data_IF_849131006046
#
_entry.id   IF_849131006046
#
_cell.length_a   1.000
_cell.length_b   1.000
_cell.length_c   1.000
_cell.angle_alpha   90.00
_cell.angle_beta   90.00
_cell.angle_gamma   90.00
#
_symmetry.space_group_name_H-M   'P 1'
#
loop_
_entity.id
_entity.type
_entity.pdbx_description
1 polymer ?
#
# COMPACT_ATOMS: atom_id res chain seq x y z
N UNK A 1 42.72 12.85 -25.53
CA UNK A 1 42.74 11.51 -26.54
C UNK A 1 43.36 10.38 -26.43
N UNK A 2 44.87 10.59 -27.22
CA UNK A 2 45.89 9.47 -27.36
C UNK A 2 46.10 8.80 -25.70
N UNK A 3 46.32 9.52 -24.64
CA UNK A 3 46.34 8.75 -23.12
C UNK A 3 45.16 8.03 -22.93
N UNK A 4 43.86 8.08 -23.42
CA UNK A 4 42.90 7.35 -23.15
C UNK A 4 42.70 6.29 -23.91
N UNK A 5 43.28 6.22 -25.19
CA UNK A 5 43.52 4.79 -26.08
C UNK A 5 44.87 4.63 -25.40
N UNK A 6 45.47 4.98 -25.38
CA UNK A 6 47.13 3.74 -24.71
C UNK A 6 46.72 3.30 -23.65
N UNK A 7 45.83 3.92 -22.61
CA UNK A 7 44.99 3.24 -21.38
C UNK A 7 44.69 1.71 -21.68
N UNK A 8 43.25 2.10 -22.49
CA UNK A 8 42.70 0.89 -22.92
C UNK A 8 43.74 -0.04 -23.55
N UNK A 9 44.41 0.35 -24.75
CA UNK A 9 45.38 -1.08 -25.08
C UNK A 9 45.86 -1.55 -24.17
N UNK A 10 46.74 -0.59 -23.09
CA UNK A 10 47.59 -1.02 -22.05
C UNK A 10 46.80 -2.14 -20.99
N UNK A 11 45.41 -1.91 -21.01
CA UNK A 11 44.65 -2.84 -20.41
C UNK A 11 43.99 -3.93 -20.99
N UNK A 12 44.38 -3.98 -22.17
CA UNK A 12 43.92 -4.76 -22.94
C UNK A 12 44.89 -6.21 -23.32
N UNK A 13 45.84 -5.27 -23.65
CA UNK A 13 47.27 -6.44 -23.56
C UNK A 13 47.52 -6.88 -22.23
N UNK A 14 47.29 -6.26 -20.92
CA UNK A 14 47.58 -6.53 -19.68
C UNK A 14 46.29 -8.00 -19.30
N UNK A 15 45.26 -7.90 -19.98
CA UNK A 15 44.01 -8.29 -19.38
C UNK A 15 43.82 -10.26 -20.18
N UNK A 16 45.08 -10.15 -20.70
CA UNK A 16 45.21 -11.39 -21.48
C UNK A 16 46.31 -12.66 -20.80
N UNK A 17 47.00 -11.44 -19.94
CA UNK A 17 47.93 -12.68 -18.88
C UNK A 17 47.05 -12.91 -17.58
N UNK A 18 46.62 -13.83 -17.23
CA UNK A 18 46.18 -14.53 -16.07
C UNK A 18 47.07 -14.39 -15.08
N UNK A 19 47.30 -13.31 -14.10
CA UNK A 19 47.93 -13.35 -13.06
C UNK A 19 47.22 -12.54 -12.09
N UNK A 20 47.33 -13.34 -10.52
CA UNK A 20 46.09 -12.09 -9.57
C UNK A 20 46.57 -11.77 -9.03
N UNK A 21 47.40 -10.57 -9.09
CA UNK A 21 47.81 -9.89 -8.07
C UNK A 21 48.21 -8.54 -8.49
N UNK A 22 47.39 -7.52 -7.79
CA UNK A 22 47.64 -5.97 -7.69
C UNK A 22 46.69 -5.44 -7.32
N UNK A 23 46.53 -5.21 -6.06
CA UNK A 23 45.89 -4.48 -5.17
C UNK A 23 45.85 -2.94 -5.31
N UNK A 24 44.93 -1.92 -5.39
CA UNK A 24 44.42 -1.10 -5.42
C UNK A 24 44.94 -0.36 -4.40
N UNK A 25 45.71 0.53 -4.21
CA UNK A 25 45.67 2.24 -3.10
C UNK A 25 46.88 1.89 -2.61
N UNK A 26 47.32 3.23 -2.93
CA UNK A 26 48.83 3.41 -1.78
C UNK A 26 48.89 5.56 -2.71
N UNK A 27 48.66 6.27 -1.86
CA UNK A 27 48.74 6.96 -0.61
C UNK A 27 47.75 8.60 -0.48
N UNK A 28 47.09 8.70 0.58
CA UNK A 28 47.46 10.41 0.85
C UNK A 28 47.67 10.18 2.62
N UNK A 29 49.23 10.61 2.52
CA UNK A 29 49.60 10.57 3.59
C UNK A 29 49.60 11.98 5.01
N UNK A 30 48.79 11.75 6.28
CA UNK A 30 49.09 13.05 7.17
C UNK A 30 49.32 11.85 8.47
N UNK A 31 50.10 12.04 8.84
CA UNK A 31 50.93 11.51 10.37
C UNK A 31 50.05 10.64 11.36
N UNK A 32 50.55 9.50 11.83
CA UNK A 32 49.78 9.07 13.02
C UNK A 32 51.05 8.71 14.14
N UNK A 33 51.90 9.91 14.62
CA UNK A 33 52.49 10.02 16.11
C UNK A 33 51.46 10.34 16.92
N UNK A 34 50.29 9.97 17.90
CA UNK A 34 49.81 10.12 18.70
C UNK A 34 48.92 8.63 19.40
N UNK A 35 49.75 8.24 20.60
CA UNK A 35 48.97 7.78 21.81
C UNK A 35 48.55 6.33 22.10
N UNK A 36 49.51 5.77 22.23
CA UNK A 36 49.44 4.27 23.10
C UNK A 36 48.27 4.02 23.42
N UNK A 37 48.51 2.41 22.95
CA UNK A 37 48.32 1.12 23.84
C UNK A 37 47.38 1.43 25.39
N UNK A 38 45.96 1.15 25.21
CA UNK A 38 45.27 -0.03 26.02
C UNK A 38 44.91 -1.11 25.05
N UNK A 39 45.21 -1.90 25.61
CA UNK A 39 44.91 -3.55 25.24
C UNK A 39 43.53 -3.96 25.91
N UNK A 40 42.67 -4.37 25.45
CA UNK A 40 41.20 -5.01 26.13
C UNK A 40 40.76 -6.01 24.94
N UNK A 41 40.46 -7.02 24.72
CA UNK A 41 40.53 -7.83 24.11
C UNK A 41 39.22 -7.80 23.13
N UNK A 42 38.66 -7.50 21.87
CA UNK A 42 37.43 -7.62 21.53
C UNK A 42 37.01 -8.45 20.54
N UNK A 43 36.46 -9.65 21.76
CA UNK A 43 35.94 -10.86 21.23
C UNK A 43 34.50 -10.87 22.79
N UNK A 44 33.72 -9.72 23.28
CA UNK A 44 32.93 -10.15 24.43
C UNK A 44 31.95 -8.98 23.91
N UNK A 45 31.68 -8.36 22.63
CA UNK A 45 30.85 -7.37 22.59
C UNK A 45 29.77 -7.15 22.28
N UNK A 46 29.25 -8.90 22.18
CA UNK A 46 27.29 -8.91 21.34
C UNK A 46 26.57 -9.24 22.51
N UNK A 47 26.47 -9.00 23.61
CA UNK A 47 25.47 -8.78 24.48
C UNK A 47 24.98 -7.70 25.16
N UNK A 48 26.06 -6.62 24.91
CA UNK A 48 25.51 -5.17 25.85
C UNK A 48 24.34 -4.14 25.00
N UNK A 49 24.31 -4.58 23.41
CA UNK A 49 23.40 -3.86 22.94
C UNK A 49 22.01 -3.55 22.72
N UNK A 50 21.38 -5.03 23.05
CA UNK A 50 19.70 -5.11 23.34
C UNK A 50 19.64 -4.68 24.69
N UNK A 51 19.92 -4.22 25.92
CA UNK A 51 19.60 -3.29 26.96
C UNK A 51 19.08 -2.02 26.93
N UNK A 52 18.59 -1.63 26.22
CA UNK A 52 18.11 -0.12 26.03
C UNK A 52 16.43 -0.36 26.35
N UNK A 53 16.16 -0.81 27.18
CA UNK A 53 14.65 -0.25 28.05
C UNK A 53 14.90 0.82 28.85
N UNK A 54 13.62 1.82 28.75
CA UNK A 54 13.83 2.68 29.15
C UNK A 54 13.33 2.23 30.75
N UNK A 55 13.95 3.61 31.63
CA UNK A 55 13.48 2.54 32.90
C UNK A 55 12.44 3.29 33.51
N UNK A 56 11.27 2.68 33.21
CA UNK A 56 9.80 3.47 33.66
C UNK A 56 9.69 4.00 35.12
N UNK A 57 10.42 3.59 36.13
CA UNK A 57 10.33 4.18 37.41
C UNK A 57 10.67 5.14 37.14
N UNK A 58 11.92 5.29 37.23
CA UNK A 58 13.00 6.64 36.94
C UNK A 58 12.04 7.83 36.07
N UNK A 59 10.96 7.70 35.13
CA UNK A 59 10.58 7.96 34.34
C UNK A 59 8.83 8.41 34.66
N UNK A 60 8.47 7.94 35.67
CA UNK A 60 6.85 7.89 36.72
C UNK A 60 7.74 8.55 37.71
N UNK A 61 8.50 8.63 38.60
CA UNK A 61 9.09 9.41 39.43
C UNK A 61 9.99 11.27 38.50
N UNK A 62 10.22 11.21 37.33
CA UNK A 62 10.30 12.50 36.85
C UNK A 62 9.03 12.98 36.58
N UNK A 63 7.99 12.51 36.18
CA UNK A 63 6.48 12.79 35.66
C UNK A 63 6.03 13.36 36.84
N UNK A 64 6.15 12.67 37.85
CA UNK A 64 5.60 12.88 38.93
C UNK A 64 5.95 13.99 40.29
N UNK A 65 7.31 14.17 39.82
CA UNK A 65 8.03 15.58 40.20
C UNK A 65 7.75 16.73 39.87
N UNK A 66 7.52 16.97 38.22
CA UNK A 66 7.29 17.87 37.61
C UNK A 66 5.62 18.09 37.39
N UNK A 67 4.93 17.28 38.08
CA UNK A 67 3.32 17.44 38.39
C UNK A 67 2.91 17.47 36.76
N UNK A 68 3.50 16.48 36.24
CA UNK A 68 2.28 16.19 34.91
C UNK A 68 1.55 14.91 35.41
N UNK A 69 2.07 14.39 36.23
CA UNK A 69 1.16 13.13 37.19
C UNK A 69 -0.06 13.81 38.19
N UNK A 70 -0.91 14.12 37.96
CA UNK A 70 -1.98 14.37 39.08
C UNK A 70 -2.73 13.39 39.59
N UNK A 71 -3.09 13.26 40.94
CA UNK A 71 -3.86 12.65 41.29
C UNK A 71 -5.70 13.16 41.80
N UNK A 72 -5.42 13.03 40.13
CA UNK A 72 -7.06 12.87 40.68
C UNK A 72 -7.95 12.33 41.25
N UNK A 73 -8.28 13.18 42.89
CA UNK A 73 -9.65 12.81 43.23
C UNK A 73 -10.37 13.54 42.96
N UNK A 74 -11.01 13.09 41.74
CA UNK A 74 -12.39 13.39 40.78
C UNK A 74 -13.26 13.97 41.73
N UNK A 75 -13.93 14.95 42.24
CA UNK A 75 -15.21 15.77 42.66
C UNK A 75 -15.60 15.78 41.54
N UNK A 76 -17.11 16.25 41.26
CA UNK A 76 -18.12 16.00 40.94
C UNK A 76 -18.54 14.64 39.53
N UNK A 77 -19.94 14.11 40.25
CA UNK A 77 -20.87 14.31 39.97
C UNK A 77 -21.67 13.28 40.64
N UNK A 78 -22.54 13.92 41.34
CA UNK A 78 -24.06 13.14 41.60
C UNK A 78 -23.77 11.74 43.39
N UNK A 79 -24.30 12.82 44.27
CA UNK A 79 -24.97 11.88 45.20
C UNK A 79 -24.51 10.44 45.58
N UNK A 80 -23.60 9.91 45.85
CA UNK A 80 -24.07 8.50 46.63
C UNK A 80 -23.32 8.57 47.97
N UNK A 81 -24.36 8.26 48.96
CA UNK A 81 -23.80 7.95 50.57
C UNK A 81 -22.56 7.34 50.49
N UNK A 82 -22.04 7.45 51.58
CA UNK A 82 -20.32 7.32 51.99
C UNK A 82 -20.19 5.79 52.30
N UNK A 83 -21.17 5.40 52.18
CA UNK A 83 -21.63 3.70 52.94
C UNK A 83 -21.78 2.96 51.73
N UNK A 84 -22.31 3.57 50.66
CA UNK A 84 -22.65 2.19 49.28
C UNK A 84 -21.14 1.95 48.85
N UNK A 85 -21.05 0.76 48.43
CA UNK A 85 -19.95 -0.21 48.03
C UNK A 85 -20.09 0.52 46.36
N UNK A 86 -19.24 0.24 45.20
CA UNK A 86 -18.87 0.72 44.09
C UNK A 86 -20.00 -0.17 43.77
N UNK A 87 -21.02 0.59 42.81
CA UNK A 87 -22.00 -0.28 41.96
C UNK A 87 -21.07 0.48 40.34
N UNK A 88 -20.64 -1.29 39.61
CA UNK A 88 -20.66 -0.79 38.24
C UNK A 88 -21.71 0.33 37.38
N UNK A 89 -21.02 0.45 36.20
CA UNK A 89 -22.78 0.90 35.18
C UNK A 89 -23.23 -0.17 35.35
N UNK A 90 -24.57 0.09 34.73
CA UNK A 90 -25.35 -0.78 34.49
C UNK A 90 -25.30 -0.49 32.88
N UNK A 91 -24.69 -1.58 32.18
CA UNK A 91 -24.62 -1.89 30.69
C UNK A 91 -26.30 -2.24 30.14
N UNK A 92 -26.72 -1.31 28.85
CA UNK A 92 -27.65 -1.70 28.43
C UNK A 92 -27.58 -2.45 27.24
N UNK A 93 -27.97 -3.18 27.06
CA UNK A 93 -27.95 -4.62 25.33
C UNK A 93 -27.97 -3.27 24.95
N UNK A 94 -27.36 -2.80 23.55
CA UNK A 94 -26.94 -2.31 22.25
C UNK A 94 -27.09 -3.20 21.38
N UNK A 95 -27.89 -2.95 20.07
CA UNK A 95 -27.96 -3.86 19.43
C UNK A 95 -26.99 -3.42 18.34
N UNK A 96 -26.20 -4.11 17.86
CA UNK A 96 -25.37 -4.17 16.55
C UNK A 96 -25.99 -5.12 15.25
N UNK A 97 -25.94 -4.04 14.68
CA UNK A 97 -26.05 -4.44 12.94
C UNK A 97 -24.88 -5.52 12.54
N UNK A 98 -25.37 -6.96 12.49
CA UNK A 98 -24.45 -7.92 12.33
C UNK A 98 -24.38 -8.03 10.53
N UNK A 99 -25.27 -7.83 9.93
CA UNK A 99 -25.58 -7.38 8.70
C UNK A 99 -24.75 -6.61 7.90
N UNK A 100 -24.42 -5.63 8.71
CA UNK A 100 -23.03 -4.34 8.37
C UNK A 100 -21.80 -5.35 7.76
N UNK A 101 -21.40 -6.18 8.54
CA UNK A 101 -20.10 -6.99 7.97
C UNK A 101 -20.47 -7.52 6.79
N UNK A 102 -21.64 -8.27 6.39
CA UNK A 102 -21.52 -8.98 4.93
C UNK A 102 -21.62 -8.17 3.71
N UNK A 103 -22.44 -6.65 4.14
CA UNK A 103 -22.59 -5.81 3.28
C UNK A 103 -21.07 -5.21 3.29
N UNK A 104 -20.64 -4.76 3.73
CA UNK A 104 -18.91 -3.90 4.19
C UNK A 104 -17.95 -4.43 3.26
N UNK A 105 -18.41 -6.03 3.65
CA UNK A 105 -17.42 -6.96 3.11
C UNK A 105 -17.60 -7.03 1.67
N UNK A 106 -18.54 -7.11 1.18
CA UNK A 106 -19.09 -7.54 -0.46
C UNK A 106 -18.50 -6.08 -1.08
N UNK A 107 -18.79 -4.68 -0.21
CA UNK A 107 -18.28 -3.26 -0.58
C UNK A 107 -16.94 -3.20 -0.47
N UNK A 108 -16.09 -3.33 0.36
CA UNK A 108 -15.12 -3.68 0.28
C UNK A 108 -14.05 -4.42 -0.75
N UNK A 109 -14.34 -5.52 -1.00
CA UNK A 109 -14.63 -6.40 -2.73
C UNK A 109 -14.39 -6.03 -3.55
N UNK A 110 -15.82 -5.31 -3.85
CA UNK A 110 -16.09 -4.24 -4.92
C UNK A 110 -15.43 -3.12 -5.16
N UNK A 111 -14.83 -2.73 -4.45
CA UNK A 111 -13.70 -1.82 -3.85
C UNK A 111 -12.38 -1.79 -4.71
N UNK A 112 -11.95 -3.23 -4.12
CA UNK A 112 -10.58 -3.82 -4.26
C UNK A 112 -10.70 -4.02 -5.95
N UNK A 113 -12.03 -4.73 -6.53
CA UNK A 113 -11.73 -4.73 -7.36
C UNK A 113 -12.14 -3.74 -8.45
N UNK A 114 -12.63 -2.59 -8.34
CA UNK A 114 -12.38 -1.33 -9.09
C UNK A 114 -11.02 -0.59 -9.38
N UNK A 115 -10.37 -0.85 -8.02
CA UNK A 115 -8.94 -0.21 -7.79
C UNK A 115 -8.20 -1.23 -8.78
N UNK A 116 -8.27 -2.07 -8.89
CA UNK A 116 -7.57 -3.84 -9.63
C UNK A 116 -8.01 -2.87 -11.36
N UNK A 117 -9.55 -2.80 -11.61
CA UNK A 117 -9.01 -3.14 -12.76
C UNK A 117 -8.90 -1.35 -13.17
N UNK A 118 -8.76 -0.31 -12.94
CA UNK A 118 -8.34 0.49 -12.94
C UNK A 118 -6.67 0.38 -12.92
N UNK A 119 -5.73 0.04 -12.31
CA UNK A 119 -4.72 -0.47 -12.05
C UNK A 119 -4.48 -1.34 -13.75
N UNK A 120 -5.57 -2.21 -14.57
CA UNK A 120 -5.10 -2.34 -15.75
C UNK A 120 -4.30 -2.06 -16.81
N UNK A 121 -3.38 -2.23 -17.24
CA UNK A 121 -2.39 -1.79 -18.17
C UNK A 121 -3.26 -1.06 -19.45
N UNK A 122 -3.90 -2.67 -19.76
CA UNK A 122 -4.93 -2.25 -20.92
C UNK A 122 -6.17 -0.70 -20.80
N UNK A 123 -6.41 -0.79 -19.48
CA UNK A 123 -7.81 0.39 -19.31
C UNK A 123 -6.81 2.00 -19.14
N UNK A 124 -5.64 1.57 -18.65
CA UNK A 124 -4.62 2.67 -18.80
C UNK A 124 -4.41 3.39 -20.29
N UNK A 125 -3.74 2.19 -21.41
CA UNK A 125 -4.11 2.75 -22.61
C UNK A 125 -4.67 3.04 -22.87
N UNK A 126 -6.00 2.62 -23.13
CA UNK A 126 -7.12 3.18 -23.41
C UNK A 126 -7.41 4.71 -22.83
N UNK A 127 -7.28 4.83 -21.66
CA UNK A 127 -7.39 6.50 -21.40
C UNK A 127 -6.38 7.22 -21.91
N UNK A 128 -5.13 7.13 -22.37
CA UNK A 128 -3.95 7.67 -22.88
C UNK A 128 -4.38 7.73 -23.81
N UNK A 129 -4.80 6.87 -24.62
CA UNK A 129 -5.55 6.75 -26.84
C UNK A 129 -6.83 8.27 -26.21
N UNK A 130 -7.41 7.91 -25.69
CA UNK A 130 -8.61 9.28 -25.29
C UNK A 130 -8.20 10.37 -24.95
N UNK A 131 -7.23 10.47 -24.03
CA UNK A 131 -7.11 11.55 -23.49
C UNK A 131 -6.21 12.52 -24.21
N UNK A 132 -6.34 13.62 -24.27
CA UNK A 132 -6.06 14.81 -24.76
C UNK A 132 -4.46 15.54 -24.41
N UNK A 133 -4.79 15.21 -22.77
CA UNK A 133 -3.47 15.51 -22.06
C UNK A 133 -1.69 15.13 -22.19
N UNK A 134 -0.56 15.59 -22.58
CA UNK A 134 0.11 15.03 -22.56
C UNK A 134 0.73 14.45 -21.59
N UNK A 135 1.39 13.45 -22.07
CA UNK A 135 2.05 12.34 -20.88
C UNK A 135 3.39 12.77 -20.21
N UNK A 136 3.62 12.72 -19.00
CA UNK A 136 4.82 12.69 -18.77
C UNK A 136 6.05 11.49 -18.78
N UNK A 137 6.76 11.36 -19.80
CA UNK A 137 7.79 10.81 -20.33
C UNK A 137 9.22 11.33 -19.32
N UNK A 138 10.18 10.54 -18.61
CA UNK A 138 11.33 10.98 -18.26
C UNK A 138 12.13 11.50 -19.76
N UNK A 139 13.20 12.22 -19.57
CA UNK A 139 14.03 12.32 -20.99
C UNK A 139 15.44 11.09 -20.48
N UNK A 140 14.73 10.64 -21.54
CA UNK A 140 16.25 9.51 -21.60
C UNK A 140 17.49 9.93 -20.83
N UNK A 141 18.05 8.90 -20.24
CA UNK A 141 19.21 8.67 -19.39
C UNK A 141 19.01 10.16 -18.07
N UNK A 142 18.07 10.54 -17.96
CA UNK A 142 17.91 10.88 -16.95
C UNK A 142 16.67 10.31 -15.88
N UNK A 143 15.97 8.85 -16.33
CA UNK A 143 15.17 8.35 -15.77
C UNK A 143 16.54 7.27 -15.00
N UNK A 144 16.31 7.73 -13.60
CA UNK A 144 17.49 7.23 -12.51
C UNK A 144 17.49 5.54 -12.19
N UNK A 145 16.39 4.73 -13.44
CA UNK A 145 16.52 3.75 -13.16
C UNK A 145 16.60 3.29 -14.42
N UNK A 146 17.61 3.09 -15.63
CA UNK A 146 18.37 3.15 -16.37
C UNK A 146 18.99 1.65 -16.22
N UNK A 147 17.90 0.60 -16.70
CA UNK A 147 17.88 -0.77 -16.63
C UNK A 147 16.98 -1.26 -15.41
N UNK A 148 16.43 -0.83 -14.29
CA UNK A 148 15.36 -1.44 -13.36
C UNK A 148 13.99 -1.07 -14.37
N UNK A 149 13.77 -2.66 -14.70
CA UNK A 149 12.41 -3.36 -14.98
C UNK A 149 11.24 -1.96 -14.20
N UNK A 150 10.85 -1.35 -15.11
CA UNK A 150 9.86 0.14 -14.63
C UNK A 150 8.56 -0.94 -13.72
N UNK A 151 8.94 -1.47 -12.55
CA UNK A 151 7.21 -1.85 -12.09
C UNK A 151 6.88 -0.42 -11.34
N UNK A 152 5.77 -0.37 -12.01
CA UNK A 152 4.46 0.96 -11.75
C UNK A 152 4.89 1.28 -10.46
N UNK A 153 4.66 0.21 -9.15
CA UNK A 153 5.04 0.26 -7.92
C UNK A 153 6.49 0.38 -7.36
N UNK A 154 7.05 0.35 -8.05
CA UNK A 154 8.63 0.87 -7.68
C UNK A 154 9.05 2.23 -7.85
N UNK A 155 8.52 2.53 -8.66
CA UNK A 155 8.32 4.15 -9.19
C UNK A 155 7.13 4.84 -8.36
N UNK A 156 6.46 4.49 -7.92
CA UNK A 156 5.30 4.93 -6.80
C UNK A 156 6.58 5.26 -5.65
N UNK A 157 6.45 3.89 -5.33
CA UNK A 157 7.28 4.10 -3.84
C UNK A 157 8.47 5.00 -4.15
N UNK A 158 9.44 5.08 -5.24
CA UNK A 158 10.37 5.89 -5.04
C UNK A 158 9.87 7.20 -5.35
N UNK A 159 8.65 7.96 -6.16
CA UNK A 159 8.04 9.26 -6.41
C UNK A 159 7.87 9.58 -5.20
N UNK A 160 7.05 8.62 -3.93
CA UNK A 160 6.57 8.88 -2.87
C UNK A 160 7.65 9.06 -1.65
N UNK A 161 8.98 8.62 -1.72
CA UNK A 161 10.03 8.59 -0.64
C UNK A 161 10.68 10.17 -1.31
N UNK A 162 10.76 10.24 -2.74
CA UNK A 162 10.92 11.48 -2.94
C UNK A 162 10.26 12.87 -2.65
N UNK A 163 9.26 12.71 -2.54
CA UNK A 163 8.27 13.77 -2.12
C UNK A 163 8.52 14.05 -0.81
N UNK A 164 8.49 13.04 -0.05
CA UNK A 164 8.48 13.18 1.09
C UNK A 164 9.98 13.45 1.85
N UNK A 165 10.96 13.36 1.12
CA UNK A 165 11.93 13.82 1.39
C UNK A 165 12.20 15.42 1.07
N UNK A 166 11.70 15.75 -0.13
CA UNK A 166 11.51 17.41 -0.49
C UNK A 166 10.32 18.10 0.45
N UNK A 167 9.18 17.52 0.86
CA UNK A 167 8.42 17.93 1.86
C UNK A 167 9.06 18.47 3.54
N UNK A 168 9.67 17.28 3.82
CA UNK A 168 9.86 17.25 5.07
C UNK A 168 11.39 17.48 5.61
N UNK A 169 12.33 17.96 3.92
CA UNK A 169 13.90 18.06 4.38
C UNK A 169 15.04 16.90 5.12
N UNK A 170 14.28 15.82 4.98
CA UNK A 170 15.03 15.00 5.60
C UNK A 170 15.45 13.36 4.63
N UNK A 171 16.44 13.29 4.41
CA UNK A 171 16.86 11.80 3.41
C UNK A 171 16.16 10.54 4.39
N UNK A 172 15.75 10.00 3.26
CA UNK A 172 15.03 8.58 4.31
C UNK A 172 16.30 7.67 3.74
N UNK A 173 16.42 6.80 4.70
CA UNK A 173 17.59 5.13 4.28
C UNK A 173 16.85 3.99 4.24
N UNK A 174 17.58 3.49 3.08
CA UNK A 174 16.55 2.51 2.41
C UNK A 174 17.66 1.01 3.22
N UNK A 175 16.10 0.05 3.59
CA UNK A 175 16.96 -1.07 3.89
C UNK A 175 17.68 -2.13 3.28
N UNK A 176 18.18 -3.23 3.73
CA UNK A 176 18.94 -4.25 2.95
C UNK A 176 18.12 -4.59 2.04
N UNK A 177 16.79 -5.21 2.93
CA UNK A 177 15.86 -6.02 2.12
C UNK A 177 15.46 -5.40 0.76
N UNK A 178 14.78 -3.56 0.94
CA UNK A 178 14.16 -3.27 -0.52
C UNK A 178 15.84 -3.02 -1.34
N UNK A 179 16.96 -2.48 -1.00
CA UNK A 179 17.61 -2.47 -1.82
C UNK A 179 18.20 -3.94 -2.76
N UNK A 180 17.95 -5.03 -2.27
CA UNK A 180 17.48 -6.20 -2.33
C UNK A 180 16.58 -6.68 -3.81
N UNK A 181 15.41 -6.25 -3.42
CA UNK A 181 14.40 -6.13 -3.88
C UNK A 181 14.64 -5.17 -5.15
N UNK A 182 15.34 -4.05 -5.04
CA UNK A 182 15.70 -2.66 -6.37
C UNK A 182 16.82 -3.75 -7.45
N UNK A 183 17.63 -4.01 -6.94
CA UNK A 183 18.89 -4.83 -7.97
C UNK A 183 18.04 -6.20 -8.37
N UNK A 184 16.77 -6.80 -7.68
CA UNK A 184 16.22 -8.01 -8.41
C UNK A 184 15.25 -7.40 -9.60
N UNK A 185 14.57 -6.38 -9.15
CA UNK A 185 13.85 -6.04 -10.18
C UNK A 185 14.79 -5.56 -11.57
N UNK A 186 15.61 -5.02 -11.83
CA UNK A 186 16.72 -4.69 -12.52
C UNK A 186 17.64 -6.26 -13.56
N UNK A 187 16.78 -7.03 -13.43
CA UNK A 187 17.48 -8.38 -13.95
C UNK A 187 16.28 -9.12 -14.55
N UNK A 188 14.83 -9.15 -14.61
CA UNK A 188 14.11 -9.59 -15.48
C UNK A 188 13.34 -8.40 -16.12
N UNK A 189 13.51 -8.85 -17.55
CA UNK A 189 12.76 -8.39 -18.61
C UNK A 189 11.31 -9.15 -18.33
N UNK A 190 10.99 -9.91 -17.87
CA UNK A 190 9.93 -10.71 -17.95
C UNK A 190 8.77 -9.69 -17.26
N UNK A 191 9.26 -9.22 -16.15
CA UNK A 191 7.93 -7.71 -15.68
C UNK A 191 7.33 -6.92 -16.75
N UNK A 192 8.43 -6.87 -17.44
CA UNK A 192 7.68 -6.06 -18.91
C UNK A 192 6.32 -6.42 -19.36
N UNK A 193 6.09 -7.99 -19.76
CA UNK A 193 5.07 -8.58 -19.84
C UNK A 193 4.21 -8.78 -18.90
N UNK A 194 4.83 -8.56 -17.54
CA UNK A 194 4.03 -9.37 -16.53
C UNK A 194 2.88 -8.24 -16.03
N UNK A 195 2.67 -7.05 -16.78
CA UNK A 195 1.20 -6.20 -17.33
C UNK A 195 0.20 -6.62 -18.01
N UNK A 196 0.78 -7.71 -18.82
CA UNK A 196 -0.08 -7.99 -20.06
C UNK A 196 -1.23 -8.94 -18.99
N UNK A 197 -0.82 -9.50 -18.14
CA UNK A 197 -2.17 -10.96 -17.13
C UNK A 197 -2.96 -10.44 -16.74
N UNK A 198 -2.73 -8.57 -16.46
CA UNK A 198 -4.18 -8.04 -15.46
C UNK A 198 -5.41 -7.45 -16.61
N UNK A 199 -6.29 -8.62 -16.94
CA UNK A 199 -6.89 -8.78 -17.96
C UNK A 199 -8.38 -9.02 -17.02
N UNK A 200 -7.99 -9.39 -15.54
CA UNK A 200 -8.84 -9.68 -14.53
C UNK A 200 -10.20 -8.53 -14.07
N UNK A 201 -9.19 -7.31 -14.56
CA UNK A 201 -10.20 -6.13 -14.41
C UNK A 201 -11.23 -5.72 -15.78
N UNK A 202 -11.22 -6.05 -17.18
CA UNK A 202 -11.81 -5.83 -18.20
C UNK A 202 -13.33 -6.94 -17.88
N UNK A 203 -13.61 -8.31 -17.60
CA UNK A 203 -14.24 -9.08 -17.24
C UNK A 203 -15.13 -8.51 -16.30
N UNK A 204 -15.05 -7.58 -15.48
CA UNK A 204 -15.62 -7.36 -14.59
C UNK A 204 -15.92 -6.09 -15.44
N UNK A 205 -15.59 -4.85 -15.60
CA UNK A 205 -15.98 -4.01 -16.81
C UNK A 205 -16.86 -4.73 -17.84
N UNK A 206 -16.85 -5.35 -18.73
CA UNK A 206 -17.37 -5.88 -19.81
C UNK A 206 -18.91 -6.31 -18.83
N UNK A 207 -19.11 -6.88 -17.94
CA UNK A 207 -20.24 -7.60 -17.30
C UNK A 207 -21.22 -6.01 -16.58
N UNK A 208 -20.18 -5.18 -16.54
CA UNK A 208 -20.97 -4.18 -15.58
C UNK A 208 -21.48 -3.54 -16.71
N UNK A 209 -21.09 -2.97 -17.82
CA UNK A 209 -21.68 -2.34 -19.01
C UNK A 209 -22.73 -2.88 -19.38
N UNK A 210 -22.44 -4.76 -19.93
CA UNK A 210 -23.56 -5.08 -19.86
C UNK A 210 -24.88 -5.12 -19.48
N UNK A 211 -24.20 -5.22 -18.05
CA UNK A 211 -25.72 -5.15 -16.78
C UNK A 211 -26.30 -3.58 -16.79
N UNK A 212 -25.59 -2.55 -16.96
CA UNK A 212 -25.58 -1.34 -17.65
C UNK A 212 -26.65 -0.67 -18.37
N UNK A 213 -26.34 -1.78 -19.92
CA UNK A 213 -27.13 -1.69 -20.96
C UNK A 213 -28.68 -2.38 -20.88
N UNK A 214 -28.34 -3.46 -19.90
CA UNK A 214 -29.90 -4.44 -19.55
C UNK A 214 -30.85 -3.58 -18.83
N UNK A 215 -30.22 -2.57 -18.06
CA UNK A 215 -31.07 -1.99 -17.41
C UNK A 215 -31.30 -0.38 -18.04
N UNK A 216 -30.97 -0.15 -18.80
CA UNK A 216 -31.00 1.25 -20.04
C UNK A 216 -32.28 0.83 -20.87
N UNK A 217 -32.23 -0.43 -21.07
CA UNK A 217 -33.45 -0.68 -22.60
C UNK A 217 -34.37 -1.22 -21.84
N UNK A 218 -34.28 -1.67 -20.45
CA UNK A 218 -36.14 -1.78 -19.57
C UNK A 218 -36.12 -0.74 -19.20
N UNK A 219 -35.84 0.61 -19.06
CA UNK A 219 -36.26 1.67 -18.86
C UNK A 219 -36.57 2.60 -20.15
N UNK A 220 -36.12 2.00 -21.35
CA UNK A 220 -36.73 2.54 -23.09
C UNK A 220 -37.92 1.97 -23.03
N UNK A 221 -38.02 1.10 -22.72
CA UNK A 221 -39.39 0.05 -23.20
C UNK A 221 -40.39 0.51 -21.99
N UNK A 222 -39.75 0.94 -21.16
CA UNK A 222 -41.09 1.55 -20.14
C UNK A 222 -41.58 3.03 -20.78
N UNK A 223 -40.43 3.80 -21.71
CA UNK A 223 -41.21 5.22 -21.81
C UNK A 223 -41.09 5.11 -23.13
N UNK A 224 -41.47 4.13 -23.87
CA UNK A 224 -41.63 3.67 -25.20
C UNK A 224 -42.88 4.36 -25.10
N UNK A 225 -43.49 5.45 -26.17
CA UNK A 225 -45.38 5.84 -25.85
C UNK A 225 -46.05 4.80 -26.75
N UNK A 226 -46.77 4.07 -25.94
CA UNK A 226 -48.07 2.46 -26.05
C UNK A 226 -48.75 3.72 -27.42
N UNK A 227 -48.17 3.73 -28.56
CA UNK A 227 -48.97 3.62 -29.61
C UNK A 227 -49.95 2.45 -29.99
N UNK A 228 -50.59 2.22 -29.14
CA UNK A 228 -51.84 1.36 -29.30
C UNK A 228 -52.97 1.60 -27.95
N UNK A 229 -53.38 2.05 -27.34
CA UNK A 229 -54.99 1.33 -27.32
C UNK A 229 -55.63 2.39 -26.99
N UNK A 230 -56.69 3.23 -27.49
CA UNK A 230 -57.99 3.61 -27.22
C UNK A 230 -58.39 2.27 -26.70
N UNK A 231 -58.77 1.72 -25.20
CA UNK A 231 -58.97 1.26 -25.17
C UNK A 231 -59.62 1.11 -22.91
N UNK A 232 -60.55 1.86 -22.87
CA UNK A 232 -61.19 1.21 -21.60
C UNK A 232 -60.56 0.89 -20.36
N UNK A 233 -60.51 2.08 -19.39
CA UNK A 233 -60.14 1.60 -17.97
C UNK A 233 -61.53 1.28 -17.16
N UNK A 234 -61.11 -0.06 -17.32
CA UNK A 234 -61.95 -0.64 -15.47
C UNK A 234 -61.71 -1.02 -14.86
N UNK A 235 -61.82 -0.14 -13.40
CA UNK A 235 -61.38 0.00 -12.37
C UNK A 235 -61.56 -1.37 -11.35
N UNK A 236 -62.16 -2.56 -12.24
CA UNK A 236 -62.20 -3.68 -11.23
C UNK A 236 -61.34 -4.96 -12.07
N UNK A 237 -60.24 -4.84 -12.55
CA UNK A 237 -59.53 -6.07 -12.08
C UNK A 237 -58.62 -6.54 -11.18
N UNK A 238 -58.99 -7.70 -10.42
CA UNK A 238 -58.37 -8.07 -9.06
C UNK A 238 -56.85 -8.30 -9.56
N UNK A 239 -56.10 -8.25 -8.09
CA UNK A 239 -54.63 -8.25 -8.20
C UNK A 239 -54.22 -9.52 -8.27
N UNK A 240 -53.50 -9.57 -9.44
CA UNK A 240 -52.76 -10.70 -9.54
C UNK A 240 -52.41 -11.72 -8.03
N UNK A 241 -52.28 -12.91 -7.96
CA UNK A 241 -51.87 -13.85 -7.45
C UNK A 241 -50.44 -13.44 -7.45
N UNK A 242 -49.54 -13.11 -6.94
CA UNK A 242 -47.90 -13.14 -6.73
C UNK A 242 -47.48 -14.44 -5.89
N UNK A 243 -47.34 -15.86 -7.05
CA UNK A 243 -46.74 -16.75 -5.84
C UNK A 243 -45.74 -16.50 -5.44
N UNK A 244 -46.16 -16.19 -3.80
CA UNK A 244 -44.36 -16.81 -3.36
C UNK A 244 -44.12 -17.91 -3.62
N UNK A 245 -42.91 -17.52 -3.84
CA UNK A 245 -41.53 -18.67 -3.56
C UNK A 245 -41.41 -19.41 -2.41
N UNK A 246 -41.71 -20.38 -2.40
CA UNK A 246 -41.17 -20.87 -0.73
C UNK A 246 -40.00 -21.67 -0.84
N UNK A 247 -39.42 -20.60 0.05
CA UNK A 247 -38.09 -20.95 0.26
C UNK A 247 -37.48 -22.46 0.86
N UNK A 248 -37.73 -23.40 -0.04
CA UNK A 248 -36.88 -25.15 0.82
C UNK A 248 -35.44 -24.74 2.00
N UNK A 249 -35.84 -24.24 3.02
CA UNK A 249 -34.84 -24.53 4.10
C UNK A 249 -34.33 -25.96 4.19
N UNK A 250 -33.08 -26.00 3.30
CA UNK A 250 -32.48 -26.99 4.03
C UNK A 250 -32.00 -27.07 5.48
N UNK A 251 -32.64 -27.77 6.38
CA UNK A 251 -32.15 -28.27 7.71
C UNK A 251 -30.61 -28.57 7.32
N UNK A 252 -29.24 -28.00 7.81
CA UNK A 252 -28.18 -28.73 8.13
C UNK A 252 -28.50 -29.72 9.54
N UNK A 253 -28.43 -30.49 9.40
CA UNK A 253 -28.22 -31.76 10.73
C UNK A 253 -26.60 -31.59 11.43
N UNK A 254 -27.00 -31.44 12.35
CA UNK A 254 -25.65 -31.60 13.43
C UNK A 254 -24.89 -32.47 13.06
#
# INVERSE_FOLDING_TARGET
MRYQIDKLIRTALTANSNDPQISSSKLGSTNPEDISSQQVDPLNQDESESLYKPKLDSLMASAKAQGILESHSSSSLQQSDPNKAYQPPKLIPVHYDEDDSLKAKREKAELRLKERAKKSQIINELISEFDARPEKSSSWGTSSTVGVAQNEKFEADRLHREKYEEDNFIRMTISKKDKKRLKQGTLRLDDEFAGLEDFAGIDTLSRAASSSNAKRKSVVEKRAPSSSSAGSINPFSKPSAKKLKSGKFQSRKR
#
